data_IF_503631374167
#
_entry.id   IF_503631374167
#
_cell.length_a   1.000
_cell.length_b   1.000
_cell.length_c   1.000
_cell.angle_alpha   90.00
_cell.angle_beta   90.00
_cell.angle_gamma   90.00
#
_symmetry.space_group_name_H-M   'P 1'
#
loop_
_entity.id
_entity.type
_entity.pdbx_description
1 polymer ?
#
# COMPACT_ATOMS: atom_id res chain seq x y z
N UNK A 1 12.30 4.68 -45.62
CA UNK A 1 13.02 3.05 -45.58
C UNK A 1 11.38 2.43 -45.63
N UNK A 2 11.30 1.64 -46.92
CA UNK A 2 9.88 1.16 -47.36
C UNK A 2 9.85 -0.31 -46.19
N UNK A 3 8.40 -0.60 -45.42
CA UNK A 3 8.45 -1.45 -45.02
C UNK A 3 7.96 -2.32 -45.36
N UNK A 4 8.40 -3.71 -45.04
CA UNK A 4 8.02 -5.10 -46.03
C UNK A 4 6.30 -5.71 -45.17
N UNK A 5 5.66 -5.85 -45.91
CA UNK A 5 4.30 -6.04 -45.27
C UNK A 5 4.92 -7.73 -44.61
N UNK A 6 4.94 -7.77 -43.33
CA UNK A 6 5.37 -9.01 -42.69
C UNK A 6 4.06 -9.85 -42.24
N UNK A 7 2.74 -9.29 -41.74
CA UNK A 7 1.70 -10.09 -41.89
C UNK A 7 0.43 -9.60 -42.03
N UNK A 8 -1.01 -10.29 -42.45
CA UNK A 8 -1.99 -10.00 -42.45
C UNK A 8 -2.45 -10.32 -40.43
N UNK A 9 -2.71 -9.13 -40.26
CA UNK A 9 -3.55 -9.06 -38.82
C UNK A 9 -4.28 -8.24 -38.77
N UNK A 10 -5.63 -8.14 -38.32
CA UNK A 10 -6.93 -7.84 -38.12
C UNK A 10 -6.66 -6.72 -36.84
N UNK A 11 -6.26 -6.92 -35.55
CA UNK A 11 -5.70 -6.17 -34.46
C UNK A 11 -3.94 -6.38 -33.90
N UNK A 12 -3.47 -5.57 -34.11
CA UNK A 12 -2.18 -4.84 -33.39
C UNK A 12 -1.59 -3.92 -31.64
N UNK A 13 -1.82 -4.77 -30.99
CA UNK A 13 -1.57 -4.23 -29.54
C UNK A 13 -0.26 -3.79 -29.48
N UNK A 14 0.85 -2.74 -29.05
CA UNK A 14 2.09 -2.72 -28.77
C UNK A 14 2.46 -1.13 -28.07
N UNK A 15 3.36 -1.48 -27.09
CA UNK A 15 3.62 -0.39 -26.20
C UNK A 15 3.90 0.99 -26.95
N UNK A 16 3.45 2.30 -27.50
CA UNK A 16 3.86 3.05 -27.84
C UNK A 16 5.18 4.16 -27.01
N UNK A 17 5.26 3.91 -25.90
CA UNK A 17 6.42 4.24 -25.06
C UNK A 17 7.42 3.37 -25.70
N UNK A 18 7.76 2.34 -25.63
CA UNK A 18 9.10 1.42 -25.89
C UNK A 18 9.69 1.73 -27.64
N UNK A 19 8.26 2.34 -28.32
CA UNK A 19 8.58 2.54 -29.76
C UNK A 19 9.02 3.99 -29.86
N UNK A 20 8.33 4.75 -29.03
CA UNK A 20 9.02 6.01 -28.81
C UNK A 20 10.78 6.52 -28.41
N UNK A 21 10.74 5.29 -27.89
CA UNK A 21 12.22 5.76 -27.07
C UNK A 21 13.36 4.76 -28.03
N UNK A 22 13.09 4.05 -28.47
CA UNK A 22 13.41 2.46 -29.42
C UNK A 22 13.59 3.76 -30.72
N UNK A 23 12.96 4.57 -31.13
CA UNK A 23 12.92 5.29 -32.32
C UNK A 23 13.55 6.65 -31.99
N UNK A 24 13.85 7.07 -30.78
CA UNK A 24 14.83 8.43 -30.06
C UNK A 24 13.52 9.83 -30.41
N UNK A 25 12.10 9.23 -30.53
CA UNK A 25 11.38 10.22 -30.75
C UNK A 25 10.24 10.54 -29.84
N UNK A 26 9.85 12.08 -29.89
CA UNK A 26 8.78 12.16 -28.45
C UNK A 26 7.60 11.69 -28.95
N UNK A 27 6.96 10.95 -27.47
CA UNK A 27 5.72 10.53 -27.16
C UNK A 27 4.76 11.23 -28.29
N UNK A 28 4.86 12.54 -27.68
CA UNK A 28 3.64 12.91 -28.39
C UNK A 28 4.01 12.96 -30.39
N UNK A 29 4.83 12.84 -30.93
CA UNK A 29 4.78 13.02 -32.11
C UNK A 29 4.25 11.24 -32.33
N UNK A 30 4.58 10.46 -32.42
CA UNK A 30 4.42 9.22 -31.86
C UNK A 30 2.86 9.08 -31.99
N UNK A 31 2.18 9.38 -31.03
CA UNK A 31 1.15 9.37 -30.63
C UNK A 31 0.19 9.69 -31.36
N UNK A 32 0.66 10.96 -32.43
CA UNK A 32 0.32 11.63 -33.30
C UNK A 32 0.02 10.67 -34.65
N UNK A 33 1.18 10.27 -34.91
CA UNK A 33 1.50 9.54 -35.92
C UNK A 33 0.76 8.60 -35.74
N UNK A 34 0.62 7.65 -35.10
CA UNK A 34 -0.36 6.39 -34.84
C UNK A 34 -2.28 7.28 -35.38
N UNK A 35 -2.29 8.35 -34.50
CA UNK A 35 -3.87 8.36 -34.61
C UNK A 35 -4.39 8.66 -36.18
N UNK A 36 -3.06 9.22 -36.59
CA UNK A 36 -3.07 9.81 -38.18
C UNK A 36 -3.40 8.62 -39.34
N UNK A 37 -2.91 7.36 -38.90
CA UNK A 37 -3.22 6.04 -39.73
C UNK A 37 -4.73 5.76 -39.80
N UNK A 38 -5.60 6.34 -38.91
CA UNK A 38 -7.58 6.60 -38.96
C UNK A 38 -7.22 7.23 -40.44
N UNK A 39 -7.06 8.00 -40.97
CA UNK A 39 -6.96 8.73 -42.18
C UNK A 39 -6.43 8.03 -43.46
N UNK A 40 -7.09 8.44 -44.17
CA UNK A 40 -6.45 7.73 -45.75
C UNK A 40 -5.40 9.25 -46.32
N UNK A 41 -4.65 8.55 -46.97
CA UNK A 41 -3.57 9.57 -47.99
C UNK A 41 -4.34 10.32 -49.08
N UNK A 42 -5.37 10.09 -49.36
CA UNK A 42 -6.30 10.50 -50.04
C UNK A 42 -7.62 11.14 -50.03
N UNK A 43 -7.24 11.19 -48.34
CA UNK A 43 -8.77 11.97 -47.97
C UNK A 43 -10.00 10.76 -47.80
N UNK A 44 -10.75 11.31 -46.32
CA UNK A 44 -11.56 10.16 -46.18
C UNK A 44 -10.62 9.02 -44.37
N UNK A 45 -11.87 8.23 -44.54
CA UNK A 45 -11.34 7.12 -42.91
C UNK A 45 -10.46 6.31 -44.01
N UNK A 46 -9.60 5.63 -43.52
CA UNK A 46 -8.62 4.57 -43.59
C UNK A 46 -9.63 3.06 -43.16
N UNK A 47 -9.79 3.06 -42.43
CA UNK A 47 -11.05 1.66 -42.17
C UNK A 47 -9.95 1.84 -40.33
N UNK A 48 -8.55 2.14 -40.74
CA UNK A 48 -8.26 1.62 -39.46
C UNK A 48 -8.89 2.04 -38.22
N UNK A 49 -9.46 1.36 -36.79
CA UNK A 49 -9.13 2.09 -35.63
C UNK A 49 -8.05 2.17 -34.40
N UNK A 50 -8.13 3.13 -33.96
CA UNK A 50 -6.68 3.40 -32.87
C UNK A 50 -6.99 3.80 -31.64
N UNK A 51 -7.08 2.87 -30.77
CA UNK A 51 -7.73 3.00 -29.35
C UNK A 51 -6.21 3.44 -28.26
N UNK A 52 -5.86 3.80 -27.90
CA UNK A 52 -5.05 4.37 -26.53
C UNK A 52 -5.84 3.96 -25.24
N UNK A 53 -5.00 2.22 -24.81
CA UNK A 53 -5.36 1.67 -23.39
C UNK A 53 -4.75 1.90 -22.40
N UNK A 54 -4.53 1.46 -21.09
CA UNK A 54 -3.46 1.29 -20.35
C UNK A 54 -2.84 2.85 -19.70
N UNK A 55 -3.55 3.49 -19.13
CA UNK A 55 -3.07 4.89 -18.74
C UNK A 55 -2.05 4.61 -17.29
N UNK A 56 -0.95 4.81 -17.60
CA UNK A 56 0.30 4.66 -16.89
C UNK A 56 1.37 5.69 -16.53
N UNK A 57 2.21 6.12 -15.48
CA UNK A 57 2.65 6.89 -15.63
C UNK A 57 4.31 6.92 -16.51
N UNK A 58 4.04 8.32 -17.05
CA UNK A 58 5.28 8.11 -17.84
C UNK A 58 7.02 8.93 -17.25
N UNK A 59 7.43 7.71 -16.91
CA UNK A 59 8.50 8.70 -16.28
C UNK A 59 10.16 7.93 -17.33
N UNK A 60 11.40 8.54 -16.93
CA UNK A 60 12.68 8.41 -17.91
C UNK A 60 13.27 8.37 -15.69
N UNK A 61 14.13 6.61 -16.39
CA UNK A 61 15.10 6.49 -15.81
C UNK A 61 16.51 5.86 -16.46
N UNK A 62 17.52 6.21 -15.68
CA UNK A 62 18.66 5.59 -16.42
C UNK A 62 18.78 4.23 -16.21
N UNK A 63 18.66 3.15 -17.33
CA UNK A 63 18.56 2.02 -17.01
C UNK A 63 19.91 1.12 -16.35
N UNK A 64 20.71 1.47 -16.09
CA UNK A 64 21.66 1.23 -15.44
C UNK A 64 22.64 0.81 -13.72
N UNK A 65 21.05 0.81 -13.67
CA UNK A 65 21.37 0.78 -12.35
C UNK A 65 21.86 -0.70 -11.63
N UNK A 66 22.99 -0.63 -10.89
CA UNK A 66 23.48 -2.53 -10.59
C UNK A 66 22.24 -3.21 -9.53
N UNK A 67 22.28 -4.56 -9.11
CA UNK A 67 21.24 -4.58 -7.97
C UNK A 67 22.09 -4.18 -7.10
N UNK A 68 23.03 -3.57 -6.50
CA UNK A 68 23.25 -2.99 -5.08
C UNK A 68 22.23 -1.57 -5.37
N UNK A 69 22.46 -0.69 -6.18
CA UNK A 69 21.80 0.21 -6.29
C UNK A 69 20.53 0.10 -6.25
N UNK A 70 19.53 -0.78 -7.11
CA UNK A 70 18.54 -1.07 -6.78
C UNK A 70 18.35 -0.95 -5.16
N UNK A 71 18.93 -1.68 -4.53
CA UNK A 71 18.81 -2.46 -3.35
C UNK A 71 18.82 -1.11 -2.32
N UNK A 72 19.60 0.01 -2.67
CA UNK A 72 19.51 1.39 -1.84
C UNK A 72 18.09 1.99 -2.42
N UNK A 73 17.81 2.31 -3.51
CA UNK A 73 16.47 2.57 -3.59
C UNK A 73 15.55 1.81 -3.59
N UNK A 74 15.61 0.82 -2.92
CA UNK A 74 14.45 -0.21 -2.61
C UNK A 74 14.50 -0.34 -1.05
N UNK A 75 15.43 -0.04 -0.26
CA UNK A 75 15.82 0.82 1.21
C UNK A 75 15.24 2.05 1.11
N UNK A 76 15.81 2.91 0.63
CA UNK A 76 15.08 4.44 0.64
C UNK A 76 13.48 4.20 0.61
N UNK A 77 13.24 3.91 -0.39
CA UNK A 77 11.51 3.75 -0.36
C UNK A 77 10.92 2.93 1.10
N UNK A 78 11.05 1.81 1.27
CA UNK A 78 10.83 1.48 2.39
C UNK A 78 11.31 2.05 4.06
N UNK A 79 12.38 2.64 3.49
CA UNK A 79 12.46 3.59 4.88
C UNK A 79 11.41 4.42 4.96
N UNK A 80 10.90 5.34 3.67
CA UNK A 80 10.30 6.90 4.04
C UNK A 80 8.94 6.21 4.24
N UNK A 81 8.40 5.20 3.75
CA UNK A 81 6.91 4.45 4.04
C UNK A 81 6.81 3.97 5.37
N UNK A 82 8.02 3.55 6.25
CA UNK A 82 8.05 3.32 7.64
C UNK A 82 8.25 4.55 8.47
N UNK A 83 8.80 5.71 8.14
CA UNK A 83 8.86 7.06 8.58
C UNK A 83 7.52 7.67 8.42
N UNK A 84 6.46 7.34 7.37
CA UNK A 84 5.35 7.99 7.05
C UNK A 84 4.14 6.63 8.33
N UNK A 85 4.37 6.13 8.03
CA UNK A 85 4.11 4.84 8.60
C UNK A 85 4.11 5.13 10.25
N UNK A 86 5.23 4.80 11.36
CA UNK A 86 5.62 5.75 12.25
C UNK A 86 4.90 6.78 12.96
N UNK A 87 5.15 8.08 11.89
CA UNK A 87 4.74 9.45 12.05
C UNK A 87 3.17 9.30 12.07
N UNK A 88 2.56 8.64 11.38
CA UNK A 88 1.01 8.66 11.63
C UNK A 88 0.61 8.26 12.60
N UNK A 89 0.97 6.79 13.29
CA UNK A 89 0.76 6.02 14.32
C UNK A 89 1.35 6.80 15.27
N UNK A 90 2.14 7.64 15.56
CA UNK A 90 2.51 8.92 16.25
C UNK A 90 0.95 9.76 16.76
N UNK A 91 0.87 10.49 15.43
CA UNK A 91 -0.11 10.85 15.64
C UNK A 91 -1.45 10.96 16.01
N UNK A 92 -2.01 9.47 15.53
CA UNK A 92 -2.91 9.10 16.57
C UNK A 92 -3.20 8.99 17.73
N UNK A 93 -1.63 8.01 18.22
CA UNK A 93 -1.81 7.46 19.84
C UNK A 93 -1.35 8.68 20.59
N UNK A 94 -0.59 10.14 20.25
CA UNK A 94 -0.84 11.68 20.78
C UNK A 94 -2.02 11.88 20.53
N UNK A 95 -2.68 11.89 19.85
CA UNK A 95 -4.32 12.47 19.62
C UNK A 95 -5.13 11.56 20.76
N UNK A 96 -5.01 10.58 20.66
CA UNK A 96 -5.84 9.73 21.86
C UNK A 96 -5.40 9.73 23.18
N UNK A 97 -3.90 10.26 23.45
CA UNK A 97 -3.64 10.14 24.82
C UNK A 97 -3.85 11.70 25.22
N UNK A 98 -4.22 12.34 24.73
CA UNK A 98 -4.47 13.98 24.88
C UNK A 98 -6.09 14.40 25.24
N UNK A 99 -6.99 13.40 24.35
CA UNK A 99 -7.78 13.29 24.73
C UNK A 99 -8.59 12.29 25.80
N UNK A 100 -7.85 11.37 26.19
CA UNK A 100 -8.05 10.83 27.23
C UNK A 100 -7.34 11.12 28.24
N UNK A 101 -6.68 11.94 28.46
CA UNK A 101 -6.14 12.26 29.74
C UNK A 101 -6.98 13.61 29.97
N UNK A 102 -8.00 14.05 29.49
CA UNK A 102 -9.03 15.45 30.12
C UNK A 102 -10.38 14.39 29.92
N UNK A 103 -10.63 13.40 29.31
CA UNK A 103 -11.83 12.54 29.32
C UNK A 103 -12.55 12.65 30.56
N UNK A 104 -13.80 12.81 30.36
CA UNK A 104 -15.05 12.13 31.84
C UNK A 104 -15.56 11.11 31.14
N UNK A 105 -15.65 10.01 32.34
CA UNK A 105 -16.62 9.05 32.29
C UNK A 105 -17.76 9.06 31.41
N UNK A 106 -18.71 10.03 31.92
CA UNK A 106 -19.86 10.24 31.20
C UNK A 106 -20.20 11.69 31.04
N UNK A 107 -20.33 12.25 29.53
CA UNK A 107 -21.09 13.42 29.41
C UNK A 107 -21.69 14.49 30.79
N UNK A 108 -22.51 13.71 31.79
CA UNK A 108 -23.01 14.33 32.72
C UNK A 108 -22.22 14.70 33.24
N UNK A 109 -20.74 14.73 33.62
CA UNK A 109 -20.14 15.23 34.41
C UNK A 109 -19.45 16.67 33.68
N UNK A 110 -19.71 17.17 32.73
CA UNK A 110 -19.59 18.20 32.16
C UNK A 110 -21.03 19.17 31.70
N UNK A 111 -21.76 18.98 31.86
CA UNK A 111 -23.38 19.57 31.56
C UNK A 111 -23.37 20.87 32.43
N UNK A 112 -23.13 21.15 33.70
CA UNK A 112 -23.56 22.29 34.29
C UNK A 112 -22.26 23.50 34.59
N UNK A 113 -21.18 22.73 34.70
CA UNK A 113 -19.51 23.56 34.85
C UNK A 113 -19.03 22.92 33.84
N UNK A 114 -18.05 24.19 32.96
CA UNK A 114 -16.77 23.99 32.13
C UNK A 114 -15.88 23.60 33.27
N UNK A 115 -14.80 22.64 32.89
CA UNK A 115 -13.94 22.27 33.83
C UNK A 115 -12.78 23.06 33.10
N UNK A 116 -12.60 24.31 33.84
CA UNK A 116 -11.76 25.07 32.97
C UNK A 116 -10.52 24.71 33.33
N UNK A 117 -9.60 23.88 34.72
CA UNK A 117 -9.01 23.20 34.17
C UNK A 117 -8.08 22.28 33.71
N UNK A 118 -9.01 21.42 33.08
CA UNK A 118 -9.24 20.03 31.78
C UNK A 118 -8.81 20.64 30.66
N UNK A 119 -9.84 22.06 30.57
CA UNK A 119 -9.57 22.91 29.44
C UNK A 119 -8.45 23.76 28.86
N UNK A 120 -8.17 24.11 30.15
CA UNK A 120 -6.52 24.63 30.41
C UNK A 120 -5.47 23.57 30.08
N UNK A 121 -5.34 21.99 30.54
CA UNK A 121 -4.63 21.17 30.14
C UNK A 121 -4.72 20.83 28.75
N UNK A 122 -5.82 20.93 28.38
CA UNK A 122 -6.00 20.19 27.27
C UNK A 122 -5.15 21.58 25.90
N UNK A 123 -5.22 22.82 26.18
CA UNK A 123 -4.49 23.53 25.43
C UNK A 123 -3.32 23.69 25.67
N UNK A 124 -2.64 23.57 26.72
CA UNK A 124 -1.23 23.33 27.35
C UNK A 124 -0.58 21.84 26.45
N UNK A 125 -1.64 20.79 26.40
CA UNK A 125 -1.14 19.71 25.39
C UNK A 125 -0.94 19.92 23.90
N UNK A 126 -1.79 20.85 23.38
CA UNK A 126 -1.90 20.80 21.98
C UNK A 126 -1.02 21.85 21.29
N UNK A 127 -0.89 23.33 22.19
CA UNK A 127 0.44 24.26 21.85
C UNK A 127 1.82 23.53 21.98
N UNK A 128 2.33 22.52 23.34
CA UNK A 128 3.49 21.92 23.41
C UNK A 128 3.76 20.64 22.39
N UNK A 129 2.30 20.27 21.38
CA UNK A 129 2.70 19.04 20.29
C UNK A 129 3.31 20.14 19.07
N UNK A 130 2.24 21.43 19.22
CA UNK A 130 2.61 22.17 17.63
C UNK A 130 3.81 23.03 17.57
N UNK A 131 4.26 23.03 18.91
CA UNK A 131 5.95 23.71 19.38
C UNK A 131 6.88 22.37 18.61
N UNK A 132 6.88 21.45 19.85
CA UNK A 132 7.63 20.30 19.37
C UNK A 132 8.04 19.81 17.88
N UNK A 133 6.30 20.02 17.14
CA UNK A 133 6.50 19.36 16.03
C UNK A 133 6.72 21.11 14.56
N UNK A 134 7.58 21.91 15.45
CA UNK A 134 8.55 23.15 14.38
C UNK A 134 9.28 22.78 14.43
N UNK A 135 10.00 22.38 15.79
CA UNK A 135 11.90 22.35 16.01
C UNK A 135 12.43 20.84 15.75
N UNK A 136 11.72 19.86 15.91
CA UNK A 136 11.89 18.57 15.31
C UNK A 136 11.59 17.90 13.98
N UNK A 137 12.34 18.73 12.86
CA UNK A 137 12.27 17.69 11.76
C UNK A 137 12.44 16.36 11.70
N UNK A 138 11.00 15.45 11.81
CA UNK A 138 10.83 14.21 11.93
C UNK A 138 10.93 12.62 12.55
N UNK A 139 12.20 13.24 14.03
CA UNK A 139 12.32 12.51 14.59
C UNK A 139 11.40 12.36 16.07
N UNK A 140 10.16 12.16 15.88
CA UNK A 140 9.18 11.54 16.93
C UNK A 140 9.58 10.51 17.39
N UNK A 141 10.11 10.11 18.94
CA UNK A 141 10.42 8.98 19.52
C UNK A 141 8.98 8.13 19.22
N UNK A 142 9.09 7.15 19.22
CA UNK A 142 7.78 5.80 19.09
C UNK A 142 7.29 5.98 20.82
N UNK A 143 5.79 6.75 20.51
CA UNK A 143 5.50 6.45 22.46
C UNK A 143 4.97 5.25 22.97
N UNK A 144 5.18 4.84 23.84
CA UNK A 144 5.53 3.21 24.33
C UNK A 144 4.38 3.32 24.89
N UNK A 145 3.31 2.20 23.54
CA UNK A 145 1.94 1.77 23.86
C UNK A 145 2.66 0.49 24.69
N UNK A 146 2.09 0.19 25.68
CA UNK A 146 2.52 -1.02 26.54
C UNK A 146 1.95 -2.48 25.37
N UNK A 147 2.59 -2.69 24.72
CA UNK A 147 2.42 -3.65 24.07
C UNK A 147 1.60 -5.01 24.95
N UNK A 148 0.08 -5.27 25.02
CA UNK A 148 -0.42 -6.02 26.20
C UNK A 148 -0.37 -7.51 25.63
N UNK A 149 0.34 -7.88 24.54
CA UNK A 149 -0.17 -8.76 23.15
C UNK A 149 1.32 -9.74 23.33
N UNK A 150 2.66 -9.45 23.75
CA UNK A 150 3.54 -9.91 23.19
C UNK A 150 4.08 -11.52 23.97
N UNK A 151 3.12 -11.59 25.42
CA UNK A 151 2.73 -13.16 26.21
C UNK A 151 1.94 -13.68 25.09
N UNK A 152 0.66 -13.23 24.81
CA UNK A 152 -0.34 -14.25 24.29
C UNK A 152 -0.30 -14.60 23.15
N UNK A 153 0.70 -13.72 22.02
CA UNK A 153 0.83 -13.97 21.04
C UNK A 153 1.81 -15.33 20.81
N UNK A 154 2.93 -15.64 21.46
CA UNK A 154 3.32 -17.11 21.79
C UNK A 154 2.98 -17.92 21.84
N UNK A 155 2.09 -18.05 23.07
CA UNK A 155 0.48 -19.14 22.65
C UNK A 155 -0.45 -19.69 22.18
N UNK A 156 -0.18 -18.15 20.99
CA UNK A 156 -1.12 -18.49 19.91
C UNK A 156 -0.26 -18.88 18.17
N UNK A 157 0.92 -18.79 18.36
CA UNK A 157 1.97 -19.09 17.34
C UNK A 157 1.77 -20.32 16.91
N UNK A 158 2.11 -21.24 17.36
CA UNK A 158 1.61 -22.47 16.81
C UNK A 158 0.20 -23.09 15.99
N UNK A 159 -1.03 -22.37 16.47
CA UNK A 159 -2.01 -22.65 15.54
C UNK A 159 -1.91 -21.12 14.92
N UNK A 160 -1.99 -20.23 14.74
CA UNK A 160 -1.80 -19.39 13.67
C UNK A 160 -0.52 -20.11 12.31
N UNK A 161 0.57 -20.47 12.96
CA UNK A 161 1.12 -21.33 11.84
C UNK A 161 0.35 -22.58 11.26
N UNK A 162 -0.13 -23.36 12.55
CA UNK A 162 -1.10 -24.38 11.61
C UNK A 162 -2.49 -23.59 10.47
N UNK A 163 -2.79 -22.82 10.94
CA UNK A 163 -3.65 -22.08 10.18
C UNK A 163 -3.13 -21.68 8.95
N UNK A 164 -2.19 -20.73 9.10
CA UNK A 164 -1.73 -19.89 7.73
C UNK A 164 -1.42 -21.07 6.83
N UNK A 165 -0.68 -22.59 7.27
CA UNK A 165 -0.41 -23.81 6.28
C UNK A 165 -1.83 -24.20 5.49
N UNK A 166 -3.33 -24.79 6.83
CA UNK A 166 -4.13 -24.91 6.27
C UNK A 166 -4.68 -23.81 5.46
N UNK A 167 -4.95 -22.63 5.63
CA UNK A 167 -5.23 -21.37 4.51
C UNK A 167 -4.84 -21.91 2.93
N UNK A 168 -2.86 -22.01 3.29
CA UNK A 168 -2.64 -22.43 1.92
C UNK A 168 -2.78 -23.28 1.13
N UNK A 169 -3.02 -24.75 1.91
CA UNK A 169 -3.67 -25.85 1.21
C UNK A 169 -4.44 -25.44 0.39
N UNK A 170 -5.43 -25.02 1.40
CA UNK A 170 -6.91 -24.86 0.46
C UNK A 170 -6.83 -24.46 -0.61
N UNK A 171 -6.04 -23.17 -0.99
CA UNK A 171 -5.95 -22.02 -2.20
C UNK A 171 -4.09 -22.36 -2.63
N UNK A 172 -4.14 -23.45 -2.99
CA UNK A 172 -2.53 -23.96 -3.69
C UNK A 172 -2.78 -23.78 -4.63
N UNK A 173 -3.73 -23.19 -5.76
CA UNK A 173 -3.84 -22.62 -7.22
C UNK A 173 -3.21 -20.98 -7.11
N UNK A 174 -3.45 -20.56 -5.65
CA UNK A 174 -3.33 -18.82 -5.92
C UNK A 174 -1.88 -18.62 -5.54
N UNK A 175 -0.83 -17.65 -5.21
CA UNK A 175 0.43 -17.10 -4.82
C UNK A 175 -0.02 -16.00 -3.68
N UNK A 176 0.67 -16.09 -2.66
CA UNK A 176 0.38 -15.05 -1.30
C UNK A 176 1.71 -14.89 -1.30
N UNK A 177 2.01 -13.61 -0.97
CA UNK A 177 3.06 -13.04 0.12
C UNK A 177 2.48 -13.03 1.59
N UNK A 178 3.47 -12.71 2.20
CA UNK A 178 3.15 -13.21 3.75
C UNK A 178 2.44 -11.60 4.15
N UNK A 179 2.36 -10.78 3.41
CA UNK A 179 1.40 -9.66 3.65
C UNK A 179 0.42 -9.70 2.96
N UNK A 180 -0.43 -10.51 1.85
CA UNK A 180 -1.07 -11.25 1.98
C UNK A 180 -1.77 -11.60 2.83
N UNK A 181 -1.42 -12.80 3.31
CA UNK A 181 -2.31 -13.77 4.24
C UNK A 181 -2.43 -13.06 5.34
N UNK A 182 -1.56 -12.22 6.26
CA UNK A 182 -1.37 -11.18 7.17
C UNK A 182 -2.82 -10.67 7.26
N UNK A 183 -2.75 -9.66 5.48
CA UNK A 183 -4.37 -9.10 5.43
C UNK A 183 -5.67 -9.68 5.39
N UNK A 184 -5.34 -11.22 5.33
CA UNK A 184 -6.45 -11.81 5.28
C UNK A 184 -7.03 -12.07 7.27
N UNK A 185 -5.79 -12.64 7.67
CA UNK A 185 -5.80 -12.92 8.70
C UNK A 185 -6.34 -11.67 10.04
N UNK A 186 -6.21 -10.01 9.40
CA UNK A 186 -6.53 -9.03 10.25
C UNK A 186 -8.18 -8.95 9.84
N UNK A 187 -8.18 -9.43 8.10
CA UNK A 187 -9.83 -8.70 7.64
C UNK A 187 -9.62 -7.48 7.09
N UNK A 188 -8.62 -7.02 6.05
CA UNK A 188 -8.12 -5.72 5.68
C UNK A 188 -7.92 -6.24 3.75
N UNK A 189 -9.22 -5.90 3.58
CA UNK A 189 -9.68 -6.26 2.05
C UNK A 189 -8.06 -5.34 0.58
N UNK A 190 -8.24 -6.15 0.14
CA UNK A 190 -7.17 -5.66 -1.01
C UNK A 190 -7.48 -5.69 -2.33
N UNK A 191 -6.78 -4.74 -3.56
CA UNK A 191 -7.43 -5.17 -4.90
C UNK A 191 -7.33 -6.56 -5.69
N UNK A 192 -6.46 -7.28 -4.93
CA UNK A 192 -5.97 -8.76 -5.25
C UNK A 192 -7.02 -9.85 -4.15
N UNK A 193 -7.27 -9.18 -3.76
CA UNK A 193 -7.45 -10.03 -2.18
C UNK A 193 -9.19 -9.38 -1.67
N UNK A 194 -10.51 -9.59 -2.63
CA UNK A 194 -11.35 -8.74 -2.02
C UNK A 194 -11.95 -9.08 -0.98
N UNK A 195 -12.69 -8.35 0.40
CA UNK A 195 -13.35 -9.00 1.23
C UNK A 195 -14.94 -9.63 0.92
N UNK A 196 -15.37 -8.94 -0.35
CA UNK A 196 -16.77 -10.01 -1.01
C UNK A 196 -16.47 -11.63 -1.49
N UNK A 197 -15.05 -11.63 -1.73
CA UNK A 197 -14.52 -12.97 -1.99
C UNK A 197 -13.96 -13.71 -0.44
N UNK A 198 -13.04 -13.01 -0.32
CA UNK A 198 -11.70 -13.81 1.05
C UNK A 198 -12.51 -13.91 2.30
N UNK A 199 -13.34 -12.17 2.56
CA UNK A 199 -14.45 -12.17 3.67
C UNK A 199 -15.31 -13.10 3.78
N UNK A 200 -16.18 -14.00 2.98
CA UNK A 200 -16.85 -15.26 3.20
C UNK A 200 -16.14 -16.22 4.31
N UNK A 201 -15.02 -16.48 4.14
CA UNK A 201 -14.56 -17.52 4.21
C UNK A 201 -14.14 -16.77 6.13
N UNK A 202 -14.91 -17.35 6.74
CA UNK A 202 -14.67 -16.53 8.43
C UNK A 202 -13.76 -17.81 8.92
N UNK A 203 -13.10 -18.76 8.63
CA UNK A 203 -12.10 -19.67 9.20
C UNK A 203 -10.74 -18.57 9.22
N UNK A 204 -10.78 -17.96 8.18
CA UNK A 204 -9.59 -16.85 8.06
C UNK A 204 -9.52 -15.45 8.25
N UNK A 205 -11.09 -15.08 7.63
CA UNK A 205 -10.93 -13.51 7.70
C UNK A 205 -11.48 -13.11 9.22
N UNK A 206 -9.94 -11.84 9.26
CA UNK A 206 -10.58 -11.19 11.00
C UNK A 206 -10.35 -12.28 12.14
N UNK A 207 -9.97 -13.55 11.62
CA UNK A 207 -9.00 -14.63 12.93
C UNK A 207 -8.17 -14.14 14.22
N UNK A 208 -7.47 -13.04 13.33
CA UNK A 208 -6.52 -12.98 14.34
C UNK A 208 -6.31 -11.41 14.68
N UNK A 209 -7.43 -10.67 14.05
CA UNK A 209 -7.28 -9.32 14.05
C UNK A 209 -6.58 -8.39 15.73
N UNK A 210 -6.66 -9.49 16.54
CA UNK A 210 -6.10 -8.95 17.57
C UNK A 210 -4.81 -8.94 18.05
N UNK A 211 -3.78 -9.23 16.61
CA UNK A 211 -2.64 -9.77 17.25
C UNK A 211 -2.03 -8.86 16.46
N UNK A 212 -0.33 -8.56 16.89
CA UNK A 212 0.18 -7.57 15.64
C UNK A 212 0.61 -7.76 14.56
N UNK A 213 -0.04 -7.22 13.91
CA UNK A 213 0.05 -7.11 12.10
C UNK A 213 1.19 -7.77 11.62
N UNK A 214 2.61 -6.92 11.89
CA UNK A 214 4.02 -7.50 11.59
C UNK A 214 4.87 -9.05 11.98
N UNK A 215 4.05 -9.22 12.95
CA UNK A 215 4.35 -10.34 13.77
C UNK A 215 3.63 -11.52 12.92
N UNK A 216 2.15 -11.22 12.58
CA UNK A 216 1.80 -12.11 11.64
C UNK A 216 2.73 -12.19 10.34
N UNK A 217 2.85 -11.05 9.56
CA UNK A 217 3.83 -10.99 8.31
C UNK A 217 4.82 -11.89 8.65
N UNK A 218 5.70 -11.79 9.42
CA UNK A 218 6.73 -12.59 9.68
C UNK A 218 6.82 -14.11 10.05
N UNK A 219 5.82 -14.71 11.06
CA UNK A 219 5.17 -15.99 10.81
C UNK A 219 4.73 -16.60 8.91
N UNK A 220 3.66 -15.79 8.54
CA UNK A 220 2.98 -16.12 7.15
C UNK A 220 4.17 -15.81 6.47
N UNK A 221 5.42 -15.72 6.36
CA UNK A 221 6.95 -15.37 5.62
C UNK A 221 7.72 -16.93 5.60
N UNK A 222 7.84 -17.29 6.56
CA UNK A 222 8.14 -17.96 7.38
C UNK A 222 7.94 -19.47 6.51
N UNK A 223 6.30 -19.74 7.41
CA UNK A 223 4.95 -20.47 6.79
C UNK A 223 5.38 -20.93 5.34
N UNK A 224 5.04 -19.73 3.89
CA UNK A 224 5.64 -19.49 2.84
C UNK A 224 6.84 -20.53 2.50
N UNK A 225 7.35 -19.76 2.87
CA UNK A 225 9.00 -20.25 2.48
C UNK A 225 9.02 -22.27 2.78
N UNK A 226 8.30 -22.42 4.07
CA UNK A 226 8.06 -23.75 4.31
C UNK A 226 7.58 -24.31 3.83
N UNK A 227 6.52 -24.20 2.92
CA UNK A 227 5.18 -24.71 2.23
C UNK A 227 5.85 -24.63 0.85
N UNK A 228 6.82 -24.54 0.40
CA UNK A 228 7.10 -24.37 -1.29
C UNK A 228 8.46 -25.68 -0.61
#
# INVERSE_FOLDING_TARGET
MAGERVETLDELEFDVVEVADTMGWQLPLVKRGVRQLQWSSVGGRSGVQVELSSLSFYFRSYGDLSDEEMDKVCRFLHNRVQNQEKTQLYQLTACFKAFKSVAFQSASSCLEDLDESRSLQLKELLAEYFDKRRDRGLALAPVDIEEPDNYKFLDWENQIRADIRSFLSNRSDEKFSGRAVARIFHGIASPCYPAQTYGRDRRYWRKYIQFDFNRLIKVAIQEIIRFK
#
